data_IF_768786604896
#
_entry.id   IF_768786604896
#
_cell.length_a   1.000
_cell.length_b   1.000
_cell.length_c   1.000
_cell.angle_alpha   90.00
_cell.angle_beta   90.00
_cell.angle_gamma   90.00
#
_symmetry.space_group_name_H-M   'P 1'
#
loop_
_entity.id
_entity.type
_entity.pdbx_description
1 polymer ?
#
# COMPACT_ATOMS: atom_id res chain seq x y z
N UNK A 1 -16.33 2.66 7.39
CA UNK A 1 -16.13 3.68 6.25
C UNK A 1 -14.68 3.40 5.77
N UNK A 2 -13.86 3.81 4.80
CA UNK A 2 -12.90 3.18 3.81
C UNK A 2 -12.29 5.11 4.09
N UNK A 3 -11.05 4.09 4.28
CA UNK A 3 -9.62 5.01 3.93
C UNK A 3 -9.26 4.76 2.43
N UNK A 4 -9.14 5.61 1.89
CA UNK A 4 -8.26 5.60 0.59
C UNK A 4 -6.93 6.49 0.40
N UNK A 5 -6.10 6.16 -0.65
CA UNK A 5 -5.16 7.10 -1.01
C UNK A 5 -4.39 6.70 -2.32
N UNK A 6 -4.11 7.67 -3.50
CA UNK A 6 -3.95 7.46 -4.44
C UNK A 6 -2.37 7.66 -4.59
N UNK A 7 -1.05 6.82 -4.89
CA UNK A 7 -0.14 6.93 -4.52
C UNK A 7 0.74 6.24 -6.33
N UNK A 8 2.02 6.51 -6.29
CA UNK A 8 2.84 5.76 -7.33
C UNK A 8 4.31 5.01 -6.38
N UNK A 9 3.98 3.88 -7.05
CA UNK A 9 4.62 2.71 -6.76
C UNK A 9 6.19 2.97 -6.53
N UNK A 10 7.26 3.09 -5.79
CA UNK A 10 8.20 3.37 -5.66
C UNK A 10 9.67 2.52 -6.04
N UNK A 11 9.17 1.20 -5.34
CA UNK A 11 9.70 0.02 -5.32
C UNK A 11 8.91 -1.57 -5.48
N UNK A 12 9.46 -2.40 -5.68
CA UNK A 12 8.99 -3.77 -5.99
C UNK A 12 10.08 -4.53 -5.40
N UNK A 13 9.63 -5.63 -4.06
CA UNK A 13 10.63 -6.16 -3.89
C UNK A 13 10.47 -7.46 -3.68
N UNK A 14 10.40 -8.56 -4.69
CA UNK A 14 9.95 -9.87 -4.58
C UNK A 14 10.25 -10.85 -3.80
N UNK A 15 11.56 -10.67 -3.24
CA UNK A 15 12.08 -11.60 -2.43
C UNK A 15 12.14 -10.87 -0.85
N UNK A 16 10.92 -10.53 -0.75
CA UNK A 16 10.51 -10.12 0.85
C UNK A 16 9.67 -10.10 1.11
N UNK A 17 9.41 -10.45 2.38
CA UNK A 17 8.08 -10.76 3.27
C UNK A 17 6.95 -9.91 2.70
N UNK A 18 5.37 -10.47 2.35
CA UNK A 18 4.64 -9.79 2.06
C UNK A 18 4.33 -8.27 2.95
N UNK A 19 4.19 -7.37 2.00
CA UNK A 19 4.00 -6.10 2.57
C UNK A 19 3.87 -4.80 1.81
N UNK A 20 2.70 -4.15 2.20
CA UNK A 20 3.81 -3.02 1.44
C UNK A 20 3.84 -1.09 2.30
N UNK A 21 5.22 -1.29 2.28
CA UNK A 21 5.95 -0.03 2.90
C UNK A 21 5.60 1.25 2.63
N UNK A 22 4.77 2.27 2.89
CA UNK A 22 4.47 3.21 2.71
C UNK A 22 4.70 4.09 3.69
N UNK A 23 5.21 5.33 2.84
CA UNK A 23 5.67 6.41 3.56
C UNK A 23 4.65 6.90 4.75
N UNK A 24 5.42 7.21 5.38
CA UNK A 24 4.92 7.35 7.38
C UNK A 24 3.94 8.24 6.92
N UNK A 25 4.42 9.30 6.66
CA UNK A 25 3.41 10.62 6.08
C UNK A 25 1.78 10.38 5.79
N UNK A 26 2.22 9.65 4.57
CA UNK A 26 0.84 9.05 3.85
C UNK A 26 -0.12 8.24 5.08
N UNK A 27 0.72 7.63 5.49
CA UNK A 27 -0.10 6.85 6.38
C UNK A 27 -0.72 7.64 7.28
N UNK A 28 -0.34 8.54 7.85
CA UNK A 28 -0.61 9.70 8.91
C UNK A 28 -1.76 10.41 8.07
N UNK A 29 -1.90 10.96 7.06
CA UNK A 29 -2.73 11.43 6.18
C UNK A 29 -3.98 10.93 5.93
N UNK A 30 -3.51 9.74 5.49
CA UNK A 30 -5.14 8.47 5.17
C UNK A 30 -5.34 8.12 6.31
N UNK A 31 -4.76 7.87 7.54
CA UNK A 31 -5.46 7.47 8.72
C UNK A 31 -5.60 5.80 9.01
N UNK A 32 -4.63 5.44 7.69
CA UNK A 32 -4.22 4.09 7.64
C UNK A 32 -3.08 3.72 8.74
N UNK A 33 -3.17 2.75 9.49
CA UNK A 33 -2.88 2.31 10.50
C UNK A 33 -1.29 1.14 10.09
N UNK A 34 -0.39 0.96 10.55
CA UNK A 34 0.78 0.01 10.47
C UNK A 34 0.06 -0.89 11.05
N UNK A 35 0.56 -2.08 10.04
CA UNK A 35 -0.13 -3.29 9.98
C UNK A 35 -1.51 -3.86 9.60
N UNK A 36 -2.28 -2.71 9.15
CA UNK A 36 -3.88 -2.53 9.23
C UNK A 36 -3.81 -3.00 7.65
N UNK A 37 -4.37 -4.24 7.24
CA UNK A 37 -4.88 -4.87 6.35
C UNK A 37 -5.21 -3.95 4.70
N UNK A 38 -4.64 -4.25 3.81
CA UNK A 38 -5.18 -2.92 2.90
C UNK A 38 -5.07 -3.74 1.66
N UNK A 39 -6.08 -3.16 0.94
CA UNK A 39 -6.42 -3.26 -0.37
C UNK A 39 -5.82 -2.45 -0.99
N UNK A 40 -5.19 -3.18 -2.57
CA UNK A 40 -4.64 -2.14 -3.14
C UNK A 40 -5.10 -2.46 -4.63
N UNK A 41 -5.19 -1.11 -5.43
CA UNK A 41 -5.98 -1.62 -7.08
C UNK A 41 -4.85 -1.04 -7.54
N UNK A 42 -4.39 -1.70 -8.70
CA UNK A 42 -3.50 -0.76 -9.47
C UNK A 42 -4.42 -0.28 -10.84
N UNK A 43 -4.45 0.66 -11.01
CA UNK A 43 -5.19 1.87 -12.23
C UNK A 43 -4.24 1.45 -13.15
N UNK A 44 -2.75 1.04 -13.42
CA UNK A 44 -2.37 0.70 -15.01
C UNK A 44 -2.60 -0.47 -15.22
N UNK A 45 -2.72 -1.41 -14.90
CA UNK A 45 -3.29 -3.08 -14.98
C UNK A 45 -3.81 -3.59 -14.99
N UNK A 46 -5.00 -3.38 -13.86
CA UNK A 46 -6.33 -3.79 -13.45
C UNK A 46 -6.12 -4.88 -12.24
N UNK A 47 -4.73 -5.10 -11.65
CA UNK A 47 -4.57 -6.15 -10.80
C UNK A 47 -5.15 -5.23 -9.60
N UNK A 48 -5.37 -6.57 -8.53
CA UNK A 48 -6.20 -6.21 -7.33
C UNK A 48 -5.41 -7.26 -6.23
N UNK A 49 -4.85 -6.86 -5.26
CA UNK A 49 -4.76 -7.93 -4.18
C UNK A 49 -4.80 -7.22 -2.99
N UNK A 50 -4.82 -8.12 -1.67
CA UNK A 50 -4.26 -7.74 -0.57
C UNK A 50 -2.88 -7.73 0.11
N UNK A 51 -2.50 -6.79 0.98
CA UNK A 51 -1.44 -7.13 2.11
C UNK A 51 -2.07 -6.42 3.01
N UNK A 52 -0.89 -6.02 4.29
CA UNK A 52 -1.09 -5.19 4.96
C UNK A 52 -0.18 -3.89 4.89
N UNK A 53 0.03 -2.92 5.51
CA UNK A 53 0.77 -1.31 5.60
C UNK A 53 1.92 -1.31 6.83
N UNK A 54 3.13 -1.24 6.27
CA UNK A 54 4.43 -1.23 6.69
C UNK A 54 4.66 0.24 6.57
N UNK A 55 5.18 1.41 7.54
CA UNK A 55 5.78 2.32 7.89
C UNK A 55 7.07 2.49 7.53
N UNK A 56 6.83 3.49 6.42
CA UNK A 56 8.54 3.68 5.72
C UNK A 56 9.03 4.71 6.38
N UNK A 57 9.96 5.17 6.11
CA UNK A 57 10.73 6.74 6.33
C UNK A 57 9.66 7.88 6.65
N UNK A 58 9.62 8.43 7.31
CA UNK A 58 8.51 9.86 6.88
C UNK A 58 9.25 10.76 6.08
N UNK A 59 8.15 11.22 4.83
CA UNK A 59 8.74 12.15 3.94
C UNK A 59 9.65 12.01 2.88
N UNK A 60 9.74 10.36 2.95
CA UNK A 60 11.02 9.17 2.09
C UNK A 60 10.06 9.39 0.88
N UNK A 61 8.45 9.76 0.21
CA UNK A 61 7.42 9.52 -0.46
C UNK A 61 7.84 7.96 -1.06
N UNK A 62 8.50 6.80 -0.21
CA UNK A 62 8.39 5.33 -0.21
C UNK A 62 6.82 4.57 -0.31
N UNK A 63 6.68 3.60 -1.74
CA UNK A 63 5.92 3.27 -1.62
C UNK A 63 6.11 1.47 -2.22
N UNK A 64 6.47 0.97 -1.58
CA UNK A 64 7.14 -0.65 -2.08
C UNK A 64 7.07 -1.88 -1.78
N UNK A 65 6.12 -2.71 -3.03
CA UNK A 65 5.07 -3.61 -2.60
C UNK A 65 6.18 -4.99 -2.82
N UNK A 66 5.79 -5.52 -1.55
CA UNK A 66 7.01 -6.85 -0.96
C UNK A 66 6.18 -8.17 -1.45
N UNK A 67 7.32 -8.45 -1.80
CA UNK A 67 6.87 -10.49 -1.78
C UNK A 67 6.10 -10.73 -2.86
N UNK A 68 5.53 -11.32 -2.95
CA UNK A 68 4.55 -12.05 -4.00
C UNK A 68 3.71 -10.74 -4.95
N UNK A 69 3.35 -10.01 -3.94
CA UNK A 69 2.55 -8.92 -5.00
C UNK A 69 3.36 -7.82 -5.90
N UNK A 70 4.69 -8.23 -5.93
CA UNK A 70 5.38 -7.19 -6.14
C UNK A 70 5.46 -7.73 -7.99
N UNK A 71 5.00 -8.91 -8.30
CA UNK A 71 4.59 -9.32 -9.56
C UNK A 71 2.58 -8.40 -10.23
N UNK A 72 2.46 -8.05 -9.39
CA UNK A 72 1.27 -7.38 -10.04
C UNK A 72 1.50 -5.73 -9.85
N UNK A 73 3.15 -5.12 -9.08
CA UNK A 73 2.81 -3.84 -9.24
C UNK A 73 4.54 -3.44 -9.67
N UNK A 74 4.39 -2.49 -10.68
CA UNK A 74 5.80 -1.90 -10.78
C UNK A 74 6.57 -0.79 -10.71
N UNK A 75 7.24 -0.49 -10.31
CA UNK A 75 7.48 1.22 -10.10
C UNK A 75 7.16 2.02 -11.09
N UNK A 76 6.39 3.28 -10.67
CA UNK A 76 5.90 4.09 -11.41
C UNK A 76 4.29 3.54 -11.50
N UNK A 77 3.66 2.81 -11.73
CA UNK A 77 2.43 2.40 -11.49
C UNK A 77 1.64 3.24 -10.55
N UNK A 78 0.81 3.53 -10.95
CA UNK A 78 -0.12 4.59 -10.22
C UNK A 78 -1.31 3.43 -9.51
N UNK A 79 -1.76 3.56 -8.00
CA UNK A 79 -2.21 2.86 -7.00
C UNK A 79 -3.44 3.58 -6.23
N UNK A 80 -4.18 2.89 -5.88
CA UNK A 80 -5.44 3.37 -5.11
C UNK A 80 -5.08 2.16 -4.02
N UNK A 81 -4.60 2.94 -1.99
CA UNK A 81 -4.48 1.98 -1.30
C UNK A 81 -5.77 2.34 -0.43
N UNK A 82 -6.40 1.37 -0.64
CA UNK A 82 -7.54 1.34 0.49
C UNK A 82 -8.03 0.40 1.83
N UNK A 83 -8.05 1.20 2.91
CA UNK A 83 -8.23 0.42 3.94
C UNK A 83 -9.80 0.73 5.03
N UNK A 84 -10.71 -0.53 5.12
CA UNK A 84 -11.96 -0.81 4.88
C UNK A 84 -12.11 -0.78 6.83
N UNK A 85 -12.20 0.40 6.98
CA UNK A 85 -12.89 0.14 8.55
C UNK A 85 -13.69 -0.48 9.19
N UNK A 86 -13.63 -1.51 10.48
CA UNK A 86 -14.08 -2.28 10.58
C UNK A 86 -15.04 -1.88 11.80
N UNK A 87 -15.95 -2.08 11.63
CA UNK A 87 -17.37 -1.50 12.60
C UNK A 87 -17.49 -2.64 14.06
N UNK A 88 -17.29 -1.01 15.04
CA UNK A 88 -17.56 -2.38 16.22
C UNK A 88 -18.96 -2.42 16.53
N UNK A 89 -19.38 -3.64 17.23
CA UNK A 89 -20.79 -4.03 17.55
C UNK A 89 -21.18 -4.08 19.05
#
# INVERSE_FOLDING_TARGET
KAKSHRATVTHAELHYEGSCAIDGRLLDISGIREYEQIHIYNVNNGERFVTYAIRGDEGSGLISINGAAAHKASPGDIIIICAYAQLDQ
#
